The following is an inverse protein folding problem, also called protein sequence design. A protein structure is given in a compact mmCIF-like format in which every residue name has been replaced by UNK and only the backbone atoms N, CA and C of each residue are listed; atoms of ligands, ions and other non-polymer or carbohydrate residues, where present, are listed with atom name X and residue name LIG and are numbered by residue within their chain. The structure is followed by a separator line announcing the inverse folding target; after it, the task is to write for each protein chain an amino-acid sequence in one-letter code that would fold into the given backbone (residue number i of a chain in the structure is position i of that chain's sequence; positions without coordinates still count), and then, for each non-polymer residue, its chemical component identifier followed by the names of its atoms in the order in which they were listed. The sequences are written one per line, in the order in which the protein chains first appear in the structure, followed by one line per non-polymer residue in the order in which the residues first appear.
data_IF_786027096175
#
_entry.id   IF_786027096175
#
_cell.length_a   1.000
_cell.length_b   1.000
_cell.length_c   1.000
_cell.angle_alpha   90.00
_cell.angle_beta   90.00
_cell.angle_gamma   90.00
#
_symmetry.space_group_name_H-M   'P 1'
#
loop_
_entity.id
_entity.type
_entity.pdbx_description
1 polymer ?
#
# COMPACT_ATOMS: atom_id res chain seq x y z
N UNK A 1 38.60 63.90 -70.20
CA UNK A 1 37.27 64.02 -69.17
C UNK A 1 36.48 62.71 -69.29
N UNK A 2 36.04 62.40 -70.22
CA UNK A 2 35.04 60.80 -70.59
C UNK A 2 35.91 59.57 -70.04
N UNK A 3 37.19 59.30 -70.13
CA UNK A 3 37.88 58.21 -70.06
C UNK A 3 38.14 58.28 -68.14
N UNK A 4 38.59 59.57 -67.87
CA UNK A 4 38.88 59.51 -66.37
C UNK A 4 37.64 59.06 -65.56
N UNK A 5 36.33 59.74 -66.14
CA UNK A 5 35.22 59.22 -65.36
C UNK A 5 34.83 57.51 -65.30
N UNK A 6 34.83 56.71 -66.51
CA UNK A 6 34.96 55.27 -66.68
C UNK A 6 36.28 54.72 -65.74
N UNK A 7 37.06 55.02 -65.99
CA UNK A 7 38.24 54.99 -65.13
C UNK A 7 37.68 55.28 -63.49
N UNK A 8 36.92 55.41 -62.87
CA UNK A 8 36.40 55.78 -61.66
C UNK A 8 35.74 54.40 -61.47
N UNK A 9 34.62 54.37 -62.35
CA UNK A 9 33.42 53.81 -61.92
C UNK A 9 33.90 52.73 -62.03
N UNK A 10 34.90 52.23 -63.23
CA UNK A 10 35.53 50.78 -63.14
C UNK A 10 36.57 50.02 -61.68
N UNK A 11 37.22 51.53 -61.00
CA UNK A 11 37.49 50.97 -60.01
C UNK A 11 36.49 50.70 -58.75
N UNK A 12 35.40 51.29 -58.92
CA UNK A 12 34.04 51.24 -57.90
C UNK A 12 33.73 50.14 -57.66
N UNK A 13 33.13 49.90 -59.32
CA UNK A 13 32.60 48.46 -59.00
C UNK A 13 33.47 47.42 -58.67
N UNK A 14 34.47 46.89 -59.37
CA UNK A 14 35.60 46.38 -58.77
C UNK A 14 35.69 46.21 -57.08
N UNK A 15 35.51 47.45 -56.60
CA UNK A 15 36.25 47.24 -55.22
C UNK A 15 34.73 46.84 -54.54
N UNK A 16 33.02 47.31 -55.15
CA UNK A 16 32.15 46.87 -54.46
C UNK A 16 31.72 45.26 -54.74
N UNK A 17 32.04 44.62 -55.69
CA UNK A 17 32.53 43.26 -56.34
C UNK A 17 33.30 42.85 -55.24
N UNK A 18 34.71 43.13 -54.87
CA UNK A 18 35.14 42.08 -54.11
C UNK A 18 34.55 42.20 -52.49
N UNK A 19 33.76 43.71 -52.15
CA UNK A 19 33.53 43.64 -50.51
C UNK A 19 32.08 42.43 -50.83
N UNK A 20 31.38 42.77 -51.50
CA UNK A 20 30.60 41.52 -52.07
C UNK A 20 30.96 40.09 -52.25
N UNK A 21 31.86 39.71 -52.74
CA UNK A 21 32.65 38.46 -52.56
C UNK A 21 33.27 38.34 -50.93
N UNK A 22 33.61 39.22 -50.23
CA UNK A 22 34.42 38.91 -48.98
C UNK A 22 32.98 38.42 -48.26
N UNK A 23 31.80 39.16 -48.09
CA UNK A 23 30.86 39.55 -47.35
C UNK A 23 29.91 38.20 -47.63
N UNK A 24 29.83 37.80 -49.11
CA UNK A 24 29.26 35.90 -49.02
C UNK A 24 30.07 35.51 -48.71
N UNK A 25 31.50 35.29 -48.48
CA UNK A 25 32.55 34.49 -48.60
C UNK A 25 32.55 34.05 -46.30
N UNK A 26 32.14 35.10 -45.77
CA UNK A 26 31.54 35.41 -44.55
C UNK A 26 30.08 34.63 -44.10
N UNK A 27 29.72 35.10 -44.81
CA UNK A 27 28.19 34.34 -44.53
C UNK A 27 27.93 32.96 -45.22
N UNK A 28 29.08 32.17 -45.79
CA UNK A 28 28.88 30.56 -45.94
C UNK A 28 29.91 30.20 -45.06
N UNK A 29 30.98 31.11 -44.36
CA UNK A 29 31.36 30.51 -43.16
C UNK A 29 30.40 30.63 -41.49
N UNK A 30 29.75 31.10 -41.48
CA UNK A 30 28.60 31.47 -40.58
C UNK A 30 27.85 30.39 -40.46
N UNK A 31 27.42 30.15 -41.88
CA UNK A 31 26.16 29.02 -42.42
C UNK A 31 27.00 27.45 -41.69
N UNK A 32 27.96 27.36 -42.41
CA UNK A 32 28.81 26.47 -42.40
C UNK A 32 28.91 26.18 -40.13
N UNK A 33 29.62 27.18 -39.71
CA UNK A 33 29.82 27.30 -38.34
C UNK A 33 28.85 26.63 -37.49
N UNK A 34 27.49 26.91 -38.15
CA UNK A 34 26.27 26.77 -37.46
C UNK A 34 25.52 25.42 -37.67
N UNK A 35 25.98 25.24 -38.73
CA UNK A 35 25.82 23.89 -39.39
C UNK A 35 26.52 22.73 -38.94
N UNK A 36 27.83 23.17 -38.35
CA UNK A 36 28.09 22.09 -37.21
C UNK A 36 28.51 22.12 -36.09
N UNK A 37 27.57 23.68 -35.43
CA UNK A 37 27.95 23.67 -33.89
C UNK A 37 27.28 22.87 -33.17
N UNK A 38 26.30 21.79 -33.67
CA UNK A 38 25.84 20.62 -32.58
C UNK A 38 27.25 19.30 -32.16
N UNK A 39 28.27 19.62 -33.16
CA UNK A 39 29.38 18.72 -33.17
C UNK A 39 30.64 19.48 -32.79
N UNK A 40 30.81 20.95 -32.86
CA UNK A 40 31.49 21.57 -32.56
C UNK A 40 31.96 22.24 -31.73
N UNK A 41 30.71 22.80 -30.57
CA UNK A 41 30.53 23.49 -29.75
C UNK A 41 30.07 22.38 -28.35
N UNK A 42 31.09 23.10 -27.19
CA UNK A 42 30.97 22.01 -25.90
C UNK A 42 29.47 22.29 -25.54
N UNK A 43 28.88 23.47 -25.82
CA UNK A 43 27.59 23.33 -25.00
C UNK A 43 26.31 22.20 -25.52
N UNK A 44 26.49 22.24 -26.56
CA UNK A 44 25.35 21.30 -27.31
C UNK A 44 25.96 19.98 -27.38
N UNK A 45 27.55 19.48 -27.06
CA UNK A 45 27.81 18.45 -26.76
C UNK A 45 27.88 17.99 -25.42
N UNK A 46 28.08 19.11 -24.31
CA UNK A 46 27.80 18.58 -23.19
C UNK A 46 26.79 18.17 -22.82
N UNK A 47 25.66 18.44 -23.29
CA UNK A 47 24.19 18.32 -23.48
C UNK A 47 23.85 16.89 -23.33
N UNK A 48 24.06 16.72 -24.85
CA UNK A 48 24.41 15.13 -25.23
C UNK A 48 24.89 14.06 -24.51
N UNK A 49 26.24 14.54 -24.06
CA UNK A 49 27.16 13.95 -23.09
C UNK A 49 26.56 13.80 -21.88
N UNK A 50 25.70 14.40 -20.87
CA UNK A 50 25.09 14.66 -20.15
C UNK A 50 24.13 13.74 -19.96
N UNK A 51 23.32 13.64 -21.10
CA UNK A 51 21.84 12.83 -21.74
C UNK A 51 22.60 11.08 -21.89
N UNK A 52 23.84 10.84 -22.42
CA UNK A 52 24.00 9.78 -22.83
C UNK A 52 24.44 9.28 -21.36
N UNK A 53 25.04 9.89 -20.79
CA UNK A 53 25.71 9.70 -19.19
C UNK A 53 24.73 9.01 -18.25
N UNK A 54 23.37 9.79 -18.40
CA UNK A 54 22.26 9.58 -17.28
C UNK A 54 21.30 8.32 -18.01
N UNK A 55 21.61 8.41 -19.30
CA UNK A 55 21.54 6.70 -19.60
C UNK A 55 22.19 5.44 -19.42
N UNK A 56 23.27 5.20 -19.38
CA UNK A 56 24.37 4.82 -19.47
C UNK A 56 24.42 4.43 -18.05
N UNK A 57 24.17 5.08 -17.23
CA UNK A 57 23.79 4.90 -15.66
C UNK A 57 22.96 3.90 -15.58
N UNK A 58 21.68 4.66 -15.51
CA UNK A 58 20.83 3.90 -15.96
C UNK A 58 20.73 2.69 -15.95
N UNK A 59 21.51 2.06 -17.07
CA UNK A 59 21.15 0.37 -17.90
C UNK A 59 22.58 0.06 -16.47
N UNK A 60 23.30 0.45 -16.27
CA UNK A 60 24.34 0.05 -15.35
C UNK A 60 23.64 -0.37 -14.16
N UNK A 61 22.64 0.41 -13.68
CA UNK A 61 21.63 -0.08 -12.46
C UNK A 61 20.56 -1.58 -12.86
N UNK A 62 20.24 -1.07 -13.89
CA UNK A 62 18.89 -1.93 -13.97
C UNK A 62 20.03 -3.25 -14.27
N UNK A 63 20.85 -3.52 -15.03
CA UNK A 63 22.39 -4.73 -14.84
C UNK A 63 22.32 -5.31 -13.62
N UNK A 64 22.68 -4.29 -12.77
CA UNK A 64 22.82 -4.89 -11.38
C UNK A 64 22.04 -5.29 -10.95
N UNK A 65 20.91 -4.48 -10.69
CA UNK A 65 19.52 -5.28 -10.06
C UNK A 65 18.92 -6.47 -10.73
N UNK A 66 19.22 -6.78 -11.94
CA UNK A 66 18.99 -8.03 -12.97
C UNK A 66 19.96 -8.96 -12.00
N UNK A 67 21.71 -8.97 -12.02
CA UNK A 67 22.47 -9.31 -11.33
C UNK A 67 22.03 -9.77 -10.02
N UNK A 68 21.55 -9.31 -8.77
CA UNK A 68 21.31 -9.57 -7.72
C UNK A 68 19.85 -10.23 -8.11
N UNK A 69 19.13 -9.95 -8.80
CA UNK A 69 17.53 -10.77 -8.63
C UNK A 69 17.86 -12.47 -9.54
N UNK A 70 18.91 -12.27 -10.41
CA UNK A 70 19.39 -13.90 -10.99
C UNK A 70 20.12 -14.69 -9.71
N UNK A 71 21.33 -13.83 -8.41
CA UNK A 71 21.65 -14.28 -7.66
C UNK A 71 20.73 -14.63 -6.47
N UNK A 72 19.67 -13.83 -5.99
CA UNK A 72 18.71 -14.26 -5.41
C UNK A 72 17.79 -15.39 -5.70
N UNK A 73 17.48 -15.51 -6.96
CA UNK A 73 16.86 -16.76 -8.00
C UNK A 73 17.18 -17.97 -7.70
N UNK A 74 19.11 -17.90 -8.41
CA UNK A 74 19.72 -18.83 -8.17
C UNK A 74 20.20 -19.82 -6.47
N UNK A 75 19.97 -18.63 -5.81
CA UNK A 75 19.96 -18.99 -4.43
C UNK A 75 18.85 -20.26 -4.19
N UNK A 76 19.53 -21.41 -4.11
CA UNK A 76 18.13 -22.36 -3.52
C UNK A 76 17.70 -22.16 -2.33
N UNK A 77 15.95 -22.01 -2.57
CA UNK A 77 15.39 -21.58 -0.73
C UNK A 77 15.79 -22.40 -0.06
N UNK A 78 16.64 -23.61 0.16
CA UNK A 78 16.73 -24.87 0.74
C UNK A 78 18.10 -24.28 1.28
N UNK A 79 18.53 -23.59 0.60
CA UNK A 79 20.03 -23.15 1.93
C UNK A 79 20.23 -22.15 3.19
N UNK A 80 18.89 -21.52 2.78
CA UNK A 80 17.96 -20.87 4.18
C UNK A 80 17.45 -21.34 5.24
N UNK A 81 17.01 -23.17 4.81
CA UNK A 81 16.88 -23.67 6.01
C UNK A 81 17.80 -24.67 5.79
N UNK A 82 18.52 -25.15 6.96
CA UNK A 82 19.76 -25.84 7.20
C UNK A 82 19.88 -27.22 6.00
N UNK A 83 20.95 -27.56 5.58
CA UNK A 83 21.10 -28.32 4.75
C UNK A 83 20.75 -29.99 5.51
N UNK A 84 19.77 -30.33 5.48
CA UNK A 84 19.32 -31.59 5.82
C UNK A 84 19.99 -32.51 5.07
N UNK A 85 20.34 -33.29 5.48
CA UNK A 85 21.40 -34.66 4.83
C UNK A 85 20.26 -35.21 3.77
N UNK A 86 20.32 -35.62 2.95
CA UNK A 86 19.36 -36.31 2.51
C UNK A 86 18.72 -37.48 2.63
N UNK A 87 19.56 -38.02 4.02
CA UNK A 87 18.86 -39.25 4.79
C UNK A 87 17.84 -38.84 5.56
N UNK A 88 17.70 -37.43 6.17
CA UNK A 88 17.30 -37.09 7.24
C UNK A 88 15.66 -36.52 6.47
N UNK A 89 15.52 -36.35 5.14
CA UNK A 89 14.34 -35.77 4.59
C UNK A 89 13.62 -36.91 4.55
N UNK A 90 12.81 -37.61 4.82
CA UNK A 90 12.14 -38.68 4.90
C UNK A 90 11.52 -38.85 6.23
N UNK A 91 12.15 -38.34 7.26
CA UNK A 91 11.87 -38.18 8.99
C UNK A 91 11.31 -36.71 8.91
N UNK A 92 11.76 -36.02 8.36
CA UNK A 92 10.94 -34.59 8.46
C UNK A 92 9.93 -34.54 7.61
N UNK A 93 9.60 -35.26 6.18
CA UNK A 93 8.60 -35.11 5.95
C UNK A 93 7.28 -36.00 6.78
N UNK A 94 7.86 -36.92 6.96
CA UNK A 94 6.81 -37.72 8.24
C UNK A 94 6.49 -36.63 9.69
N UNK A 95 7.66 -36.06 10.29
CA UNK A 95 7.65 -35.34 10.96
C UNK A 95 6.36 -34.18 10.74
N UNK A 96 6.74 -33.39 9.82
CA UNK A 96 5.96 -32.24 9.27
C UNK A 96 4.36 -32.62 8.77
N UNK A 97 4.22 -34.15 8.80
CA UNK A 97 2.77 -34.51 8.44
C UNK A 97 2.21 -34.64 10.07
N UNK A 98 2.67 -35.32 11.32
CA UNK A 98 2.31 -35.26 11.94
C UNK A 98 2.05 -34.01 12.76
N UNK A 99 2.98 -32.75 12.82
CA UNK A 99 2.67 -31.39 12.92
C UNK A 99 1.60 -31.07 12.49
N UNK A 100 1.31 -30.86 11.25
CA UNK A 100 0.19 -30.87 10.71
C UNK A 100 -1.42 -31.52 10.94
N UNK A 101 -1.12 -32.90 11.12
CA UNK A 101 -2.48 -33.51 12.01
C UNK A 101 -2.77 -33.14 13.37
N UNK A 102 -1.99 -32.80 13.94
CA UNK A 102 -1.45 -32.36 15.54
C UNK A 102 -2.33 -30.81 15.40
N UNK A 103 -1.77 -29.93 14.97
CA UNK A 103 -2.80 -28.78 14.96
C UNK A 103 -3.85 -28.79 14.19
N UNK A 104 -4.32 -29.66 13.16
CA UNK A 104 -5.48 -29.81 12.90
C UNK A 104 -6.26 -30.44 13.96
N UNK A 105 -6.10 -31.03 14.59
CA UNK A 105 -6.69 -32.00 15.91
C UNK A 105 -6.67 -31.05 17.43
N UNK A 106 -5.79 -30.50 17.54
CA UNK A 106 -5.84 -29.30 18.27
C UNK A 106 -7.15 -27.68 18.12
N UNK A 107 -7.08 -27.66 16.30
CA UNK A 107 -8.05 -26.61 16.08
C UNK A 107 -9.38 -27.14 16.90
N UNK A 108 -9.77 -28.29 16.00
CA UNK A 108 -10.80 -28.89 16.62
C UNK A 108 -11.63 -29.42 18.35
N UNK A 109 -10.03 -29.44 18.72
CA UNK A 109 -10.90 -29.98 20.21
C UNK A 109 -10.53 -28.27 21.09
N UNK A 110 -10.16 -26.86 20.43
CA UNK A 110 -10.05 -25.70 20.94
C UNK A 110 -12.12 -25.24 20.50
N UNK A 111 -11.91 -25.79 19.36
CA UNK A 111 -13.47 -24.97 18.46
C UNK A 111 -14.73 -26.16 19.34
N UNK A 112 -14.49 -27.10 20.00
CA UNK A 112 -15.27 -28.26 20.80
C UNK A 112 -15.18 -27.30 21.89
N UNK A 113 -14.46 -27.20 22.85
CA UNK A 113 -14.09 -26.11 23.98
C UNK A 113 -14.75 -25.17 23.85
N UNK A 114 -14.72 -24.15 22.81
CA UNK A 114 -15.98 -22.94 22.48
C UNK A 114 -16.89 -23.05 22.65
N UNK A 115 -17.41 -24.20 22.22
CA UNK A 115 -18.91 -24.33 22.10
C UNK A 115 -19.59 -25.15 23.01
N UNK A 116 -18.53 -25.60 24.46
CA UNK A 116 -19.12 -25.55 25.61
C UNK A 116 -20.19 -24.59 26.00
N UNK A 117 -21.72 -24.44 26.43
CA UNK A 117 -22.23 -23.12 27.09
C UNK A 117 -21.28 -23.02 28.14
N UNK A 118 -21.38 -21.58 27.97
CA UNK A 118 -20.72 -21.17 29.20
C UNK A 118 -21.18 -20.65 30.09
N UNK A 119 -21.55 -20.90 31.17
CA UNK A 119 -22.06 -20.95 32.50
C UNK A 119 -22.75 -19.58 32.63
N UNK A 120 -22.40 -19.03 32.16
CA UNK A 120 -22.94 -16.92 31.98
C UNK A 120 -24.34 -17.13 31.40
N UNK A 121 -24.56 -17.64 30.30
CA UNK A 121 -26.15 -17.98 29.72
C UNK A 121 -27.12 -18.24 30.47
N UNK A 122 -26.61 -19.65 31.16
CA UNK A 122 -27.30 -20.37 32.28
C UNK A 122 -27.83 -19.27 33.40
N UNK A 123 -26.47 -18.58 34.10
CA UNK A 123 -26.55 -17.70 34.96
C UNK A 123 -27.36 -16.72 34.76
N UNK A 124 -27.62 -16.25 33.44
CA UNK A 124 -28.34 -15.03 33.11
C UNK A 124 -30.32 -15.85 33.25
N UNK A 125 -30.13 -16.71 32.76
CA UNK A 125 -31.49 -16.90 32.43
C UNK A 125 -32.15 -17.38 33.97
N UNK A 126 -31.59 -17.72 34.81
CA UNK A 126 -31.62 -18.31 36.17
C UNK A 126 -31.81 -16.80 36.97
N UNK A 127 -31.02 -16.03 36.61
CA UNK A 127 -31.28 -14.25 37.17
C UNK A 127 -32.70 -13.43 36.52
N UNK A 128 -32.86 -13.59 35.63
CA UNK A 128 -33.85 -13.46 34.94
C UNK A 128 -35.47 -14.19 35.73
N UNK A 129 -35.44 -15.48 35.65
CA UNK A 129 -36.38 -16.70 36.39
C UNK A 129 -36.78 -15.81 37.69
N UNK A 130 -35.62 -15.66 38.54
CA UNK A 130 -35.56 -15.09 40.05
C UNK A 130 -36.09 -13.83 40.37
N UNK A 131 -35.59 -13.20 39.24
CA UNK A 131 -36.19 -11.97 38.99
C UNK A 131 -37.66 -11.61 38.98
N UNK A 132 -38.41 -12.48 38.27
CA UNK A 132 -40.11 -12.93 37.85
C UNK A 132 -40.23 -13.50 38.56
N UNK A 133 -39.83 -14.72 39.49
CA UNK A 133 -40.40 -14.91 40.46
C UNK A 133 -40.50 -14.39 41.95
N UNK A 134 -39.41 -13.21 42.35
CA UNK A 134 -39.81 -12.30 43.32
C UNK A 134 -40.80 -11.11 42.99
N UNK A 135 -40.95 -11.07 41.59
CA UNK A 135 -42.21 -9.87 41.45
C UNK A 135 -43.58 -10.39 41.56
N UNK A 136 -43.85 -11.42 41.57
CA UNK A 136 -44.66 -12.79 41.19
C UNK A 136 -44.96 -12.63 42.95
N UNK A 137 -44.03 -13.16 43.53
CA UNK A 137 -44.28 -13.04 45.54
C UNK A 137 -44.89 -11.63 45.69
N UNK A 138 -43.93 -10.80 45.36
CA UNK A 138 -44.47 -9.24 45.68
C UNK A 138 -46.26 -9.20 45.30
N UNK A 139 -46.28 -9.16 44.00
CA UNK A 139 -48.00 -8.86 43.75
C UNK A 139 -48.62 -10.27 44.26
N UNK A 140 -48.58 -11.28 44.93
CA UNK A 140 -49.09 -12.02 45.94
C UNK A 140 -49.12 -11.10 47.38
N UNK A 141 -47.96 -11.15 47.48
CA UNK A 141 -48.02 -10.38 48.98
C UNK A 141 -48.79 -9.03 48.82
N UNK A 142 -48.61 -8.38 47.83
CA UNK A 142 -49.79 -6.95 47.84
C UNK A 142 -51.22 -7.21 47.54
N UNK A 143 -51.73 -8.32 46.72
CA UNK A 143 -53.23 -9.18 46.85
C UNK A 143 -53.45 -9.38 47.79
N UNK A 144 -52.70 -10.17 48.59
CA UNK A 144 -52.69 -10.53 50.15
C UNK A 144 -53.54 -9.42 51.17
N UNK A 145 -52.06 -8.19 51.45
CA UNK A 145 -53.06 -7.23 51.89
C UNK A 145 -54.13 -6.26 51.22
N UNK A 146 -54.66 -6.36 50.22
CA UNK A 146 -55.42 -5.86 49.91
C UNK A 146 -56.28 -6.42 50.25
N UNK A 147 -56.74 -8.34 50.28
CA UNK A 147 -57.89 -8.80 50.53
C UNK A 147 -57.92 -8.83 51.99
N UNK A 148 -56.97 -8.35 53.01
CA UNK A 148 -56.76 -7.82 54.03
C UNK A 148 -57.42 -7.27 54.94
N UNK A 149 -56.87 -6.00 54.22
CA UNK A 149 -57.81 -4.70 54.00
C UNK A 149 -59.26 -4.53 54.19
N UNK A 150 -60.06 -5.22 53.05
CA UNK A 150 -61.21 -5.41 52.58
C UNK A 150 -61.54 -6.08 53.55
N UNK A 151 -61.64 -7.35 53.94
CA UNK A 151 -61.66 -7.58 55.22
C UNK A 151 -62.58 -7.18 56.76
N UNK A 152 -61.02 -6.45 56.94
CA UNK A 152 -61.54 -5.42 58.18
C UNK A 152 -62.49 -4.48 58.03
N UNK A 153 -62.66 -3.77 56.75
CA UNK A 153 -63.37 -2.97 56.46
C UNK A 153 -64.86 -3.59 56.54
N UNK A 154 -64.88 -4.84 56.49
CA UNK A 154 -66.31 -5.37 56.41
C UNK A 154 -66.93 -5.75 57.77
N UNK A 155 -65.86 -6.09 58.85
CA UNK A 155 -65.90 -6.04 60.04
C UNK A 155 -66.07 -4.52 60.78
N UNK A 156 -65.71 -3.46 59.88
CA UNK A 156 -65.84 -2.25 60.95
C UNK A 156 -67.46 -2.04 60.54
N UNK A 157 -67.63 -1.91 59.11
CA UNK A 157 -68.99 -1.53 58.89
C UNK A 157 -70.20 -2.51 59.28
N UNK A 158 -69.89 -3.97 60.21
CA UNK A 158 -70.95 -4.58 60.79
C UNK A 158 -71.12 -4.04 62.22
N UNK A 159 -70.62 -3.30 62.81
CA UNK A 159 -70.13 -2.75 64.10
C UNK A 159 -70.51 -1.80 63.85
N UNK A 160 -70.30 -0.72 63.01
CA UNK A 160 -71.22 0.13 62.47
C UNK A 160 -73.12 0.50 62.34
N UNK A 161 -72.93 -0.67 61.79
CA UNK A 161 -74.74 -0.57 61.48
C UNK A 161 -75.56 -1.55 62.87
N UNK A 162 -74.62 -1.94 63.78
CA UNK A 162 -74.85 -2.28 64.90
C UNK A 162 -74.69 -1.74 66.36
N UNK A 163 -74.68 -0.32 65.73
CA UNK A 163 -75.22 0.71 67.01
C UNK A 163 -76.41 1.51 66.69
#
# INVERSE_FOLDING_TARGET
MLVTKHLTVAIDIYSMEKNTMKANLALELLKLERASADVTHTHYLSQRYASLQQFTSHLQEVLREQTVLQERLTKPLCQQNLPIHADLHRYVVELMGMVVEFIQNLEVKIKMVQAIPKTDSYRSNLNSAITQLLAQGTEVENLYKQVLKRRGHLHTNIKDMSS
#
